data_IF_726920956685
#
_entry.id   IF_726920956685
#
_cell.length_a   1.000
_cell.length_b   1.000
_cell.length_c   1.000
_cell.angle_alpha   90.00
_cell.angle_beta   90.00
_cell.angle_gamma   90.00
#
_symmetry.space_group_name_H-M   'P 1'
#
loop_
_entity.id
_entity.type
_entity.pdbx_description
1 polymer ?
#
# COMPACT_ATOMS: atom_id res chain seq x y z
N UNK A 1 -6.30 -16.27 3.36
CA UNK A 1 -6.41 -15.13 4.52
C UNK A 1 -7.40 -13.89 3.87
N UNK A 2 -8.65 -13.96 3.78
CA UNK A 2 -9.96 -12.74 3.01
C UNK A 2 -8.85 -11.38 3.16
N UNK A 3 -9.20 -11.42 1.85
CA UNK A 3 -8.33 -10.21 1.53
C UNK A 3 -8.78 -8.45 2.13
N UNK A 4 -10.55 -8.82 2.94
CA UNK A 4 -10.62 -7.18 3.05
C UNK A 4 -9.62 -7.11 5.00
N UNK A 5 -9.22 -8.19 5.33
CA UNK A 5 -8.45 -8.08 6.66
C UNK A 5 -7.25 -7.64 6.05
N UNK A 6 -6.47 -8.19 4.54
CA UNK A 6 -5.51 -7.02 3.87
C UNK A 6 -5.19 -6.05 3.84
N UNK A 7 -6.11 -5.66 3.58
CA UNK A 7 -6.91 -4.39 2.69
C UNK A 7 -7.01 -2.80 4.17
N UNK A 8 -6.92 -3.58 5.12
CA UNK A 8 -7.55 -3.22 6.25
C UNK A 8 -6.14 -2.91 7.12
N UNK A 9 -5.17 -4.08 6.68
CA UNK A 9 -4.09 -3.74 7.57
C UNK A 9 -3.12 -2.90 6.73
N UNK A 10 -3.24 -2.74 5.25
CA UNK A 10 -2.85 -2.01 4.53
C UNK A 10 -3.11 -0.26 4.53
N UNK A 11 -4.29 0.09 4.98
CA UNK A 11 -4.82 1.01 5.53
C UNK A 11 -4.23 1.30 7.03
N UNK A 12 -4.03 0.55 7.38
CA UNK A 12 -3.42 1.01 8.84
C UNK A 12 -2.25 1.67 8.67
N UNK A 13 -1.21 0.85 7.70
CA UNK A 13 -0.12 1.64 7.81
C UNK A 13 0.20 2.74 7.40
N UNK A 14 -0.92 3.14 6.28
CA UNK A 14 -0.93 4.79 5.21
C UNK A 14 -1.15 5.57 6.38
N UNK A 15 -2.11 5.14 7.43
CA UNK A 15 -2.43 5.96 8.58
C UNK A 15 -1.88 6.35 9.04
N UNK A 16 -0.57 5.41 10.08
CA UNK A 16 0.55 5.89 10.80
C UNK A 16 0.97 6.46 10.55
N UNK A 17 1.56 6.15 9.00
CA UNK A 17 2.62 7.22 8.26
C UNK A 17 2.45 8.17 8.52
N UNK A 18 0.63 8.83 8.13
CA UNK A 18 0.31 10.44 8.13
C UNK A 18 0.15 10.45 9.38
N UNK A 19 0.07 9.79 10.25
CA UNK A 19 0.43 10.63 11.82
C UNK A 19 1.33 10.83 12.20
N UNK A 20 2.33 9.97 11.82
CA UNK A 20 3.70 10.72 12.67
C UNK A 20 4.58 11.71 11.42
N UNK A 21 3.60 11.64 10.01
CA UNK A 21 4.82 12.50 9.32
C UNK A 21 4.07 13.69 9.51
N UNK A 22 2.91 13.50 9.53
CA UNK A 22 2.16 15.46 10.07
C UNK A 22 2.21 16.03 11.10
N UNK A 23 3.37 17.08 11.34
CA UNK A 23 3.58 17.78 12.09
C UNK A 23 2.48 18.95 12.83
N UNK A 24 1.44 19.11 11.65
CA UNK A 24 0.47 20.07 12.00
C UNK A 24 -0.25 19.81 11.05
N UNK A 25 -1.40 18.66 11.45
CA UNK A 25 -2.60 18.27 11.05
C UNK A 25 -3.91 19.26 11.49
N UNK A 26 -4.66 19.55 10.99
CA UNK A 26 -5.88 20.37 10.89
C UNK A 26 -6.46 19.08 12.06
N UNK A 27 -7.40 19.52 13.17
CA UNK A 27 -7.66 18.84 14.01
C UNK A 27 -9.19 17.70 13.66
N UNK A 28 -9.64 18.26 11.79
CA UNK A 28 -10.54 17.32 11.46
C UNK A 28 -9.90 15.74 11.27
N UNK A 29 -8.33 16.02 10.23
CA UNK A 29 -7.38 15.18 9.39
C UNK A 29 -7.43 14.01 10.69
N UNK A 30 -6.87 14.52 11.89
CA UNK A 30 -6.65 13.82 12.67
C UNK A 30 -7.65 13.11 14.11
N UNK A 31 -8.23 13.47 13.78
CA UNK A 31 -9.78 12.55 13.68
C UNK A 31 -10.50 11.33 13.27
N UNK A 32 -10.37 11.83 12.21
CA UNK A 32 -10.72 11.27 10.95
C UNK A 32 -9.40 9.69 11.10
N UNK A 33 -7.99 10.54 11.05
CA UNK A 33 -6.87 9.40 10.88
C UNK A 33 -7.24 8.23 12.36
N UNK A 34 -7.48 9.37 13.20
CA UNK A 34 -7.46 8.57 14.84
C UNK A 34 -8.59 7.43 14.91
N UNK A 35 -9.83 7.39 14.30
CA UNK A 35 -11.07 6.47 13.84
C UNK A 35 -10.66 5.49 12.91
N UNK A 36 -9.86 5.68 12.20
CA UNK A 36 -9.43 5.17 10.71
C UNK A 36 -8.62 3.81 11.73
N UNK A 37 -7.43 4.56 12.61
CA UNK A 37 -6.49 3.87 13.23
C UNK A 37 -7.04 2.99 14.36
N UNK A 38 -8.14 3.41 14.95
CA UNK A 38 -8.96 2.33 15.83
C UNK A 38 -9.82 1.46 15.24
N UNK A 39 -10.37 1.94 14.41
CA UNK A 39 -11.19 0.72 13.39
C UNK A 39 -9.92 -0.61 12.84
N UNK A 40 -8.91 -0.04 12.55
CA UNK A 40 -7.69 -1.12 12.26
C UNK A 40 -7.52 -2.02 13.14
N UNK A 41 -7.27 -1.61 14.22
CA UNK A 41 -7.15 -2.12 15.67
C UNK A 41 -8.15 -2.87 16.18
N UNK A 42 -9.56 -2.82 16.09
CA UNK A 42 -10.59 -3.27 16.48
C UNK A 42 -10.81 -4.18 15.54
N UNK A 43 -10.44 -4.05 14.31
CA UNK A 43 -10.51 -5.56 13.36
C UNK A 43 -9.40 -6.39 13.51
N UNK A 44 -7.88 -6.02 13.66
CA UNK A 44 -7.21 -6.89 14.50
C UNK A 44 -6.71 -7.69 15.41
N UNK A 45 -7.95 -7.28 16.53
CA UNK A 45 -8.45 -7.97 18.06
C UNK A 45 -9.66 -8.40 17.50
N UNK A 46 -10.60 -8.15 16.61
CA UNK A 46 -11.83 -9.03 16.14
C UNK A 46 -11.51 -10.51 15.49
N UNK A 47 -10.29 -10.09 14.60
CA UNK A 47 -10.10 -11.44 14.10
C UNK A 47 -9.55 -12.64 14.64
N UNK A 48 -9.57 -12.58 15.82
CA UNK A 48 -9.00 -13.57 16.83
C UNK A 48 -10.39 -14.26 16.85
N UNK A 49 -11.94 -14.21 16.35
CA UNK A 49 -12.73 -15.12 16.30
C UNK A 49 -12.83 -16.02 14.91
N UNK A 50 -12.10 -15.63 13.87
CA UNK A 50 -12.30 -15.64 12.86
C UNK A 50 -11.13 -16.76 11.80
N UNK A 51 -9.77 -15.91 12.23
CA UNK A 51 -8.66 -16.61 11.98
C UNK A 51 -7.50 -17.44 13.06
N UNK A 52 -6.97 -18.04 12.66
CA UNK A 52 -6.12 -19.06 13.70
C UNK A 52 -4.78 -18.03 13.95
N UNK A 53 -4.19 -18.50 15.14
CA UNK A 53 -3.50 -17.98 15.98
C UNK A 53 -1.82 -17.14 15.39
N UNK A 54 -1.53 -18.33 14.76
CA UNK A 54 -0.33 -18.17 13.95
C UNK A 54 -0.45 -17.16 12.51
N UNK A 55 -1.28 -17.30 11.71
CA UNK A 55 -1.72 -16.54 10.74
C UNK A 55 -2.34 -14.87 11.57
N UNK A 56 -2.85 -14.85 12.71
CA UNK A 56 -3.04 -13.51 13.59
C UNK A 56 -1.58 -12.63 13.57
N UNK A 57 -0.48 -13.72 14.45
CA UNK A 57 1.08 -12.95 14.52
C UNK A 57 1.56 -12.49 12.94
N UNK A 58 1.27 -13.29 11.73
CA UNK A 58 1.52 -13.17 10.74
C UNK A 58 0.99 -11.83 10.06
N UNK A 59 -0.30 -12.06 10.06
CA UNK A 59 -0.84 -10.52 9.96
C UNK A 59 -0.07 -9.40 10.89
N UNK A 60 0.11 -9.20 11.98
CA UNK A 60 0.30 -8.35 12.78
C UNK A 60 1.91 -8.31 12.36
N UNK A 61 3.05 -8.62 11.87
CA UNK A 61 4.49 -8.53 12.03
C UNK A 61 4.28 -8.04 10.17
N UNK A 62 3.29 -8.62 9.19
CA UNK A 62 3.23 -7.77 8.05
C UNK A 62 2.78 -6.18 8.39
N UNK A 63 1.88 -5.86 9.14
CA UNK A 63 1.36 -4.65 9.67
C UNK A 63 2.09 -3.98 9.59
N UNK A 64 3.72 -4.37 10.91
CA UNK A 64 4.62 -3.96 11.28
C UNK A 64 5.81 -3.43 10.22
N UNK A 65 6.16 -4.24 9.92
CA UNK A 65 6.84 -4.66 8.80
C UNK A 65 6.27 -3.36 7.73
N UNK A 66 5.06 -3.24 7.17
CA UNK A 66 4.70 -2.35 6.25
C UNK A 66 5.05 -0.93 6.75
N UNK A 67 4.65 -0.18 8.18
CA UNK A 67 4.57 0.76 8.68
C UNK A 67 6.09 1.08 8.39
N UNK A 68 6.70 0.59 8.95
CA UNK A 68 8.51 0.49 8.86
C UNK A 68 9.52 0.97 7.59
N UNK A 69 8.58 0.28 6.66
CA UNK A 69 8.53 0.13 5.58
C UNK A 69 8.82 1.79 4.34
N UNK A 70 7.72 2.55 4.94
CA UNK A 70 7.20 3.20 4.38
C UNK A 70 7.96 4.57 5.49
N UNK A 71 7.91 4.15 6.72
CA UNK A 71 9.37 5.20 7.26
C UNK A 71 10.42 5.14 7.10
N UNK A 72 10.98 4.37 6.62
CA UNK A 72 12.34 4.32 6.02
C UNK A 72 12.30 4.94 4.03
N UNK A 73 11.22 4.67 3.56
CA UNK A 73 10.51 4.80 2.67
C UNK A 73 11.18 6.65 2.16
N UNK A 74 10.47 7.49 3.13
CA UNK A 74 10.07 8.75 3.06
C UNK A 74 11.44 9.35 3.80
N UNK A 75 12.23 8.67 4.61
CA UNK A 75 13.88 9.50 4.73
C UNK A 75 14.59 8.91 3.61
N UNK A 76 14.56 7.83 2.69
CA UNK A 76 15.17 7.89 1.60
C UNK A 76 15.22 8.19 0.07
N UNK A 77 13.76 9.01 0.32
CA UNK A 77 13.39 9.15 -1.12
C UNK A 77 14.14 10.59 -1.70
N UNK A 78 15.12 11.33 -1.23
CA UNK A 78 16.03 12.52 -1.45
C UNK A 78 16.64 11.92 -2.92
N UNK A 79 17.10 10.86 -3.21
CA UNK A 79 18.38 11.07 -4.46
C UNK A 79 18.14 10.15 -5.90
N UNK A 80 16.75 9.90 -6.08
CA UNK A 80 17.08 8.46 -7.76
C UNK A 80 16.10 8.75 -8.40
N UNK A 81 16.48 8.71 -9.65
CA UNK A 81 15.41 8.88 -10.97
C UNK A 81 14.68 7.61 -10.58
N UNK A 82 12.90 8.18 -10.82
CA UNK A 82 11.88 7.04 -10.36
C UNK A 82 11.67 5.28 -11.29
N UNK A 83 12.52 5.83 -12.53
CA UNK A 83 12.46 4.13 -13.35
C UNK A 83 13.50 3.66 -12.56
N UNK A 84 14.72 3.95 -12.37
CA UNK A 84 15.47 3.51 -11.91
C UNK A 84 15.84 3.02 -10.86
N UNK A 85 15.02 2.98 -9.65
CA UNK A 85 14.45 2.95 -8.38
C UNK A 85 13.94 1.69 -8.54
N UNK A 86 12.67 2.12 -9.80
CA UNK A 86 11.73 0.78 -9.59
C UNK A 86 12.59 -0.57 -9.90
N UNK A 87 13.50 -0.68 -11.19
CA UNK A 87 14.07 -1.45 -11.50
C UNK A 87 15.50 -2.48 -10.11
N UNK A 88 16.09 -0.90 -9.68
CA UNK A 88 16.38 -1.72 -8.26
C UNK A 88 15.76 -2.37 -7.31
N UNK A 89 14.33 -2.28 -6.90
CA UNK A 89 13.46 -2.70 -6.24
C UNK A 89 13.38 -3.51 -6.59
N UNK A 90 12.83 -3.64 -8.46
CA UNK A 90 12.39 -5.03 -7.98
C UNK A 90 14.28 -6.15 -8.27
N UNK A 91 14.80 -5.54 -8.81
CA UNK A 91 15.89 -6.61 -8.68
C UNK A 91 16.69 -7.16 -7.81
N UNK A 92 16.41 -6.34 -6.55
CA UNK A 92 16.62 -6.90 -5.00
C UNK A 92 15.61 -7.46 -4.38
N UNK A 93 13.99 -7.74 -5.00
CA UNK A 93 13.46 -8.46 -4.12
C UNK A 93 13.46 -9.99 -4.90
N UNK A 94 14.14 -9.93 -6.09
CA UNK A 94 14.37 -11.43 -6.98
C UNK A 94 15.07 -11.85 -6.06
N UNK A 95 16.83 -10.73 -6.12
CA UNK A 95 17.68 -11.59 -5.40
C UNK A 95 17.43 -11.93 -3.62
N UNK A 96 16.42 -11.50 -2.58
CA UNK A 96 16.18 -11.82 -1.30
C UNK A 96 15.38 -13.00 -1.79
N UNK A 97 14.06 -12.27 -2.63
CA UNK A 97 12.63 -13.71 -3.00
C UNK A 97 13.27 -14.61 -2.62
N UNK A 98 14.48 -15.17 -3.89
CA UNK A 98 14.72 -16.76 -4.81
C UNK A 98 15.30 -17.55 -3.51
N UNK A 99 16.24 -17.07 -2.63
CA UNK A 99 16.62 -18.00 -1.80
C UNK A 99 15.62 -18.02 -0.39
N UNK A 100 14.75 -17.26 0.32
CA UNK A 100 13.74 -16.89 0.79
C UNK A 100 12.77 -18.60 0.26
N UNK A 101 12.26 -18.60 -1.12
CA UNK A 101 11.34 -19.41 -1.90
C UNK A 101 11.74 -20.73 -2.06
N UNK A 102 13.45 -20.89 -1.88
CA UNK A 102 13.69 -22.11 -1.29
C UNK A 102 13.92 -22.78 0.30
N UNK A 103 13.89 -21.69 0.94
CA UNK A 103 14.00 -22.33 2.20
C UNK A 103 12.61 -22.70 2.80
N UNK A 104 11.21 -21.91 2.21
CA UNK A 104 10.04 -21.98 2.56
C UNK A 104 9.74 -23.04 2.15
N UNK A 105 10.33 -24.01 1.19
CA UNK A 105 9.88 -25.67 0.57
C UNK A 105 8.75 -25.45 -0.50
N UNK A 106 8.29 -23.84 -0.83
CA UNK A 106 7.33 -23.73 -2.19
C UNK A 106 7.92 -24.22 -3.38
N UNK A 107 8.91 -23.85 -3.56
CA UNK A 107 9.76 -24.11 -4.96
C UNK A 107 9.72 -26.11 -4.92
N UNK A 108 9.87 -26.70 -4.24
CA UNK A 108 9.75 -28.49 -4.10
C UNK A 108 8.35 -28.31 -3.91
N UNK A 109 7.53 -28.18 -3.33
CA UNK A 109 6.00 -28.77 -3.22
C UNK A 109 5.38 -28.09 -4.98
N UNK A 110 5.90 -27.17 -5.92
CA UNK A 110 5.56 -26.99 -7.10
C UNK A 110 6.18 -27.64 -7.71
N UNK A 111 7.08 -28.58 -7.49
CA UNK A 111 7.74 -29.68 -8.19
C UNK A 111 7.30 -30.95 -8.73
N UNK A 112 6.53 -31.10 -7.19
CA UNK A 112 5.57 -32.51 -6.49
C UNK A 112 4.51 -32.55 -7.50
N UNK A 113 3.81 -31.41 -8.39
CA UNK A 113 2.43 -31.65 -8.39
C UNK A 113 2.35 -32.18 -10.23
N UNK A 114 1.10 -33.04 -10.45
CA UNK A 114 0.69 -33.49 -11.45
C UNK A 114 0.90 -32.40 -12.56
N UNK A 115 1.33 -32.94 -13.46
CA UNK A 115 1.58 -32.01 -14.81
C UNK A 115 0.69 -31.07 -14.60
N UNK A 116 -0.58 -31.46 -15.27
CA UNK A 116 -1.65 -30.48 -15.77
C UNK A 116 -1.84 -28.97 -14.93
N UNK A 117 -1.75 -29.11 -12.77
CA UNK A 117 -1.93 -28.45 -12.15
C UNK A 117 -0.36 -27.59 -12.31
N UNK A 118 0.64 -27.86 -12.27
CA UNK A 118 1.87 -27.61 -12.76
C UNK A 118 1.80 -26.19 -13.93
N UNK A 119 1.45 -26.50 -14.56
CA UNK A 119 1.37 -25.79 -16.06
C UNK A 119 0.64 -24.00 -15.61
N UNK A 120 -0.74 -24.30 -14.95
CA UNK A 120 -1.40 -23.68 -13.99
C UNK A 120 -1.08 -22.71 -13.27
N UNK A 121 -0.20 -23.46 -12.07
CA UNK A 121 0.20 -22.40 -11.54
C UNK A 121 1.78 -21.75 -12.53
N UNK A 122 2.38 -22.69 -13.09
CA UNK A 122 2.88 -21.27 -13.82
C UNK A 122 2.57 -20.54 -14.64
N UNK A 123 1.54 -20.62 -15.40
CA UNK A 123 0.69 -19.05 -15.93
C UNK A 123 0.17 -18.44 -14.85
N UNK A 124 -0.60 -18.89 -13.50
CA UNK A 124 -0.71 -18.08 -12.50
C UNK A 124 0.51 -17.47 -12.00
N UNK A 125 1.68 -17.62 -11.92
CA UNK A 125 2.61 -16.88 -11.49
C UNK A 125 3.48 -16.10 -12.28
N UNK A 126 3.21 -15.87 -13.83
CA UNK A 126 3.64 -15.14 -14.80
C UNK A 126 2.41 -14.30 -14.77
N UNK A 127 1.44 -14.51 -14.85
CA UNK A 127 0.44 -13.54 -14.97
C UNK A 127 0.42 -12.86 -14.29
N UNK A 128 0.34 -13.22 -12.57
CA UNK A 128 0.51 -12.14 -11.33
C UNK A 128 2.21 -11.55 -11.21
N UNK A 129 3.18 -11.34 -11.96
CA UNK A 129 4.37 -11.13 -12.24
C UNK A 129 4.33 -9.80 -12.98
N UNK A 130 3.39 -10.27 -13.94
CA UNK A 130 3.09 -9.30 -15.42
C UNK A 130 2.38 -8.15 -15.38
N UNK A 131 0.97 -8.57 -14.38
CA UNK A 131 0.10 -8.04 -13.75
C UNK A 131 0.77 -6.91 -12.70
N UNK A 132 1.43 -7.84 -11.85
CA UNK A 132 2.54 -6.56 -10.91
C UNK A 132 3.38 -5.61 -11.51
N UNK A 133 4.32 -6.23 -12.24
CA UNK A 133 5.39 -5.02 -12.66
C UNK A 133 4.12 -3.56 -13.98
N UNK A 134 2.82 -3.89 -14.56
CA UNK A 134 2.52 -3.27 -15.17
C UNK A 134 1.47 -2.11 -14.06
N UNK A 135 1.28 -2.87 -13.42
CA UNK A 135 0.48 -2.12 -11.65
C UNK A 135 1.90 -1.18 -10.99
N UNK A 136 2.72 -1.48 -11.03
CA UNK A 136 3.81 -0.80 -10.52
C UNK A 136 4.63 0.81 -11.31
N UNK A 137 4.24 0.01 -12.53
CA UNK A 137 4.99 1.04 -13.86
C UNK A 137 3.31 2.21 -13.98
N UNK A 138 2.30 1.77 -13.85
CA UNK A 138 1.03 2.41 -13.97
C UNK A 138 0.66 3.25 -12.61
N UNK A 139 1.83 2.82 -11.84
CA UNK A 139 1.19 4.07 -10.33
C UNK A 139 2.73 4.91 -10.83
N UNK A 140 3.71 4.71 -11.17
CA UNK A 140 4.93 5.75 -11.26
C UNK A 140 4.07 6.80 -11.90
N UNK A 141 3.00 6.12 -12.98
CA UNK A 141 2.71 6.64 -14.15
C UNK A 141 1.35 7.79 -13.36
N UNK A 142 0.96 7.75 -12.23
CA UNK A 142 -0.49 8.16 -11.77
C UNK A 142 0.18 9.13 -10.80
N UNK A 143 1.27 8.71 -9.48
CA UNK A 143 2.23 9.15 -8.83
C UNK A 143 2.38 10.80 -9.58
N UNK A 144 3.22 10.66 -10.97
CA UNK A 144 3.35 12.48 -11.44
C UNK A 144 1.96 12.98 -11.61
N UNK A 145 0.77 12.36 -11.68
CA UNK A 145 -0.26 13.21 -11.69
C UNK A 145 -1.26 13.43 -10.81
N UNK A 146 -0.27 13.35 -9.38
CA UNK A 146 -1.04 13.49 -7.97
C UNK A 146 -2.42 13.00 -7.91
N UNK A 147 -2.94 11.57 -8.63
CA UNK A 147 -4.14 11.20 -8.08
C UNK A 147 -3.44 9.56 -7.62
N UNK A 148 -3.00 9.02 -6.96
CA UNK A 148 -2.28 7.85 -7.03
C UNK A 148 -2.69 7.61 -5.77
N UNK A 149 -3.37 8.38 -4.47
CA UNK A 149 -3.95 8.27 -3.36
C UNK A 149 -4.92 8.04 -3.30
N UNK A 150 -5.89 8.60 -3.80
CA UNK A 150 -7.60 8.63 -4.67
C UNK A 150 -8.11 7.66 -5.62
N UNK A 151 -6.93 7.33 -6.92
CA UNK A 151 -7.96 5.93 -7.11
C UNK A 151 -6.88 4.69 -6.52
N UNK A 152 -5.96 4.95 -5.72
CA UNK A 152 -5.69 3.46 -4.43
C UNK A 152 -6.49 3.42 -3.78
N UNK A 153 -7.29 4.22 -2.92
CA UNK A 153 -8.51 4.31 -1.96
C UNK A 153 -9.68 3.93 -2.81
N UNK A 154 -10.17 4.28 -4.02
CA UNK A 154 -11.31 3.63 -4.86
C UNK A 154 -10.89 2.12 -6.02
N UNK A 155 -9.91 2.03 -5.86
CA UNK A 155 -9.45 0.67 -6.11
C UNK A 155 -10.00 -0.73 -5.56
N UNK A 156 -9.78 -0.01 -4.10
CA UNK A 156 -10.06 -1.25 -2.99
C UNK A 156 -11.48 -1.48 -3.24
N UNK A 157 -12.81 -0.47 -2.97
CA UNK A 157 -13.98 -1.31 -3.55
C UNK A 157 -14.55 -2.36 -4.16
N UNK A 158 -14.05 -1.47 -5.40
CA UNK A 158 -14.01 -3.25 -6.58
C UNK A 158 -13.36 -4.56 -5.96
N UNK A 159 -12.34 -4.16 -5.44
CA UNK A 159 -11.25 -5.22 -5.11
C UNK A 159 -12.18 -6.20 -3.97
N UNK A 160 -12.80 -5.52 -2.94
CA UNK A 160 -13.53 -6.11 -1.65
C UNK A 160 -14.79 -7.05 -2.31
N UNK A 161 -15.91 -5.78 -3.17
CA UNK A 161 -16.49 -6.53 -3.72
C UNK A 161 -16.35 -7.70 -4.63
N UNK A 162 -15.41 -7.62 -5.18
CA UNK A 162 -15.05 -8.61 -6.37
C UNK A 162 -14.27 -9.97 -5.20
N UNK A 163 -13.86 -9.79 -4.45
CA UNK A 163 -13.39 -10.98 -3.54
C UNK A 163 -14.89 -11.91 -2.70
N UNK A 164 -15.71 -11.02 -2.62
CA UNK A 164 -16.75 -11.46 -1.79
C UNK A 164 -17.34 -12.24 -2.76
N UNK A 165 -17.53 -12.22 -4.23
CA UNK A 165 -18.50 -12.70 -5.32
C UNK A 165 -17.52 -14.34 -5.61
N UNK A 166 -16.42 -13.81 -5.44
CA UNK A 166 -15.31 -14.76 -6.01
C UNK A 166 -14.67 -16.13 -5.04
N UNK A 167 -14.59 -15.55 -3.33
CA UNK A 167 -14.43 -16.19 -2.58
C UNK A 167 -15.82 -16.38 -1.67
N UNK A 168 -16.61 -17.07 -2.33
CA UNK A 168 -17.77 -17.47 -1.68
C UNK A 168 -17.28 -18.28 -0.16
N UNK A 169 -16.37 -18.59 0.42
CA UNK A 169 -16.33 -19.39 1.45
C UNK A 169 -15.49 -18.62 2.42
N UNK A 170 -15.07 -17.35 2.64
CA UNK A 170 -14.62 -16.71 3.54
C UNK A 170 -15.74 -15.13 3.75
N UNK A 171 -16.36 -16.14 4.18
CA UNK A 171 -18.35 -14.98 4.94
C UNK A 171 -17.30 -14.80 5.99
N UNK A 172 -16.86 -13.45 5.93
CA UNK A 172 -16.72 -12.65 7.73
C UNK A 172 -17.93 -12.21 8.24
N UNK A 173 -18.09 -12.52 9.84
CA UNK A 173 -19.22 -12.12 10.24
C UNK A 173 -19.48 -10.20 10.14
N UNK A 174 -21.03 -10.03 10.05
CA UNK A 174 -21.33 -8.69 9.70
C UNK A 174 -20.87 -7.81 11.06
N UNK A 175 -19.95 -7.88 11.62
CA UNK A 175 -19.56 -7.09 12.58
C UNK A 175 -18.07 -6.01 11.89
N UNK A 176 -17.67 -7.45 11.59
CA UNK A 176 -16.18 -6.96 11.00
C UNK A 176 -16.52 -6.30 9.53
N UNK A 177 -17.98 -6.51 8.46
CA UNK A 177 -18.11 -5.98 7.49
C UNK A 177 -18.18 -4.49 7.81
N UNK A 178 -18.88 -3.93 8.80
CA UNK A 178 -19.15 -2.57 8.82
C UNK A 178 -18.18 -2.03 9.68
N UNK A 179 -16.77 -2.70 10.22
CA UNK A 179 -15.29 -1.93 10.70
C UNK A 179 -14.62 -1.91 9.28
N UNK A 180 -14.71 -2.94 8.22
CA UNK A 180 -13.88 -2.83 7.07
C UNK A 180 -14.29 -1.86 6.33
N UNK A 181 -15.55 -1.62 5.98
CA UNK A 181 -16.27 -0.36 5.83
C UNK A 181 -15.91 0.82 6.06
N UNK A 182 -16.09 0.99 7.62
CA UNK A 182 -15.46 2.25 8.29
C UNK A 182 -14.05 2.81 7.81
N UNK A 183 -13.20 1.62 7.86
CA UNK A 183 -11.79 1.98 7.57
C UNK A 183 -11.64 2.44 5.65
N UNK A 184 -12.53 1.86 5.29
CA UNK A 184 -12.35 2.05 3.55
C UNK A 184 -12.84 3.62 3.60
N UNK A 185 -13.79 3.86 4.40
CA UNK A 185 -14.15 5.08 3.67
C UNK A 185 -13.83 6.04 4.66
N UNK A 186 -12.84 6.00 5.41
CA UNK A 186 -12.31 7.27 6.47
C UNK A 186 -11.09 7.12 5.39
N UNK A 187 -10.68 6.32 4.93
CA UNK A 187 -9.67 6.37 3.66
C UNK A 187 -9.72 6.89 2.33
N UNK A 188 -10.64 6.83 2.21
CA UNK A 188 -11.42 7.34 0.74
C UNK A 188 -11.59 8.91 1.53
N UNK A 189 -12.35 9.27 3.15
CA UNK A 189 -12.31 10.80 2.76
C UNK A 189 -11.12 11.38 2.95
N UNK A 190 -10.28 10.83 3.88
CA UNK A 190 -8.81 11.03 4.13
C UNK A 190 -7.72 11.64 2.81
N UNK A 191 -8.17 10.66 2.04
CA UNK A 191 -7.28 11.18 0.42
C UNK A 191 -8.32 12.40 -0.51
N UNK A 192 -9.59 12.24 -0.10
CA UNK A 192 -10.18 13.67 -0.59
C UNK A 192 -10.22 14.55 0.08
N UNK A 193 -9.50 14.98 1.80
CA UNK A 193 -9.00 16.21 2.00
C UNK A 193 -7.68 16.67 2.30
N UNK A 194 -7.01 15.58 2.07
CA UNK A 194 -5.90 15.89 1.82
C UNK A 194 -5.29 16.54 0.28
N UNK A 195 -5.82 16.65 -0.43
CA UNK A 195 -6.06 16.69 -2.07
C UNK A 195 -5.96 18.02 -1.98
N UNK A 196 -7.14 19.33 -1.19
CA UNK A 196 -7.17 20.63 -0.97
C UNK A 196 -5.76 21.04 -0.69
N UNK A 197 -5.27 20.39 -0.10
CA UNK A 197 -4.01 21.22 0.92
C UNK A 197 -2.19 21.50 0.45
N UNK A 198 -2.22 19.92 -0.56
CA UNK A 198 -1.20 20.26 -1.11
C UNK A 198 -0.97 21.55 -2.43
N UNK A 199 -2.17 21.34 -3.44
CA UNK A 199 -2.28 22.41 -3.93
C UNK A 199 -2.00 23.53 -4.04
N UNK A 200 -2.14 23.90 -2.55
CA UNK A 200 -2.17 25.48 -2.04
C UNK A 200 -0.90 25.74 -1.44
N UNK A 201 -0.16 24.99 -1.04
CA UNK A 201 1.54 25.06 -0.36
C UNK A 201 2.29 24.79 -1.73
N UNK A 202 1.87 24.39 -2.64
CA UNK A 202 2.55 24.37 -4.18
C UNK A 202 2.64 25.73 -4.79
N UNK A 203 1.63 26.71 -4.70
CA UNK A 203 1.17 27.66 -5.33
C UNK A 203 2.13 28.66 -4.42
N UNK A 204 2.06 28.82 -2.76
CA UNK A 204 3.37 29.70 -2.65
C UNK A 204 4.41 29.64 -2.96
N UNK A 205 4.92 28.45 -2.78
CA UNK A 205 6.63 28.39 -3.37
C UNK A 205 6.70 28.60 -4.66
N UNK A 206 5.75 28.98 -5.61
CA UNK A 206 6.05 29.55 -6.67
C UNK A 206 5.91 31.11 -6.82
N UNK A 207 5.41 31.49 -5.78
CA UNK A 207 5.15 32.74 -5.71
C UNK A 207 6.34 33.65 -4.53
N UNK A 208 7.47 32.64 -3.95
CA UNK A 208 7.95 33.34 -3.03
C UNK A 208 9.26 32.63 -3.45
N UNK A 209 9.94 32.38 -4.88
CA UNK A 209 11.25 32.40 -5.36
C UNK A 209 11.60 34.04 -6.22
N UNK A 210 12.00 35.47 -5.41
CA UNK A 210 12.74 35.91 -6.36
C UNK A 210 13.50 35.82 -7.58
N UNK A 211 13.23 36.51 -8.16
CA UNK A 211 13.99 36.24 -10.12
C UNK A 211 15.29 36.68 -9.27
N UNK A 212 16.08 35.47 -9.65
CA UNK A 212 17.56 35.78 -9.87
C UNK A 212 17.92 36.19 -10.97
N UNK A 213 18.22 37.36 -11.42
CA UNK A 213 18.35 37.93 -12.88
C UNK A 213 19.71 37.23 -13.20
N UNK A 214 19.89 36.80 -14.23
CA UNK A 214 20.76 35.96 -15.26
C UNK A 214 22.03 36.75 -15.95
N UNK A 215 22.19 37.64 -14.51
CA UNK A 215 23.28 38.51 -15.13
C UNK A 215 24.95 37.56 -14.20
N UNK A 216 25.75 36.87 -14.16
CA UNK A 216 27.02 36.78 -13.51
C UNK A 216 27.55 35.24 -14.20
N UNK A 217 26.92 34.90 -15.28
CA UNK A 217 28.14 33.52 -15.94
C UNK A 217 28.69 34.45 -17.20
N UNK A 218 29.77 35.12 -17.01
CA UNK A 218 30.89 35.20 -17.93
C UNK A 218 32.22 35.89 -17.17
N UNK A 219 33.74 34.87 -16.98
CA UNK A 219 34.54 35.36 -16.67
C UNK A 219 34.57 34.67 -15.15
N UNK A 220 35.00 33.56 -14.85
CA UNK A 220 36.42 32.99 -14.71
C UNK A 220 36.93 31.28 -14.95
#
# INVERSE_FOLDING_TARGET
MPVPLFLVAQNAATLCHLLISAKQLPAYEFIVTGIGLASSVLVLLYSGSVIYYIDRVWLTAYTIVLILSELFHDSMEHQHKDVTNLYYKNAFSFIVLAPFSLYLGEAFTALNFKYLWQMGFYAGCISSGVLGTLLQVYSLHLQRRGCLDLIGALVKVPVIALSTVVFHQDTLPPPLWLLVAVNSITTILLTQLTKPSVSKVGEERKNGSPDVPEDEVELI
#
